data_IF_103162799619
#
_entry.id   IF_103162799619
#
_cell.length_a   1.000
_cell.length_b   1.000
_cell.length_c   1.000
_cell.angle_alpha   90.00
_cell.angle_beta   90.00
_cell.angle_gamma   90.00
#
_symmetry.space_group_name_H-M   'P 1'
#
loop_
_entity.id
_entity.type
_entity.pdbx_description
1 polymer ?
#
# COMPACT_ATOMS: atom_id res chain seq x y z
N UNK A 1 27.32 1.75 15.39
CA UNK A 1 26.18 0.40 14.71
C UNK A 1 26.76 -0.72 14.09
N UNK A 2 26.83 -1.90 14.89
CA UNK A 2 27.52 -2.96 14.65
C UNK A 2 26.22 -3.99 13.68
N UNK A 3 26.83 -3.78 12.23
CA UNK A 3 25.52 -4.44 11.20
C UNK A 3 25.14 -5.80 11.46
N UNK A 4 24.45 -6.18 12.02
CA UNK A 4 24.05 -7.94 11.81
C UNK A 4 24.24 -8.16 10.22
N UNK A 5 24.89 -9.21 10.22
CA UNK A 5 25.42 -9.92 8.82
C UNK A 5 24.54 -9.62 7.43
N UNK A 6 25.12 -9.91 6.91
CA UNK A 6 24.31 -9.29 5.08
C UNK A 6 24.07 -10.98 4.22
N UNK A 7 23.40 -10.84 4.24
CA UNK A 7 22.59 -12.19 3.03
C UNK A 7 22.40 -11.90 1.78
N UNK A 8 22.95 -13.20 1.19
CA UNK A 8 22.69 -12.74 -0.30
C UNK A 8 21.43 -13.93 -0.81
N UNK A 9 20.98 -13.09 -1.75
CA UNK A 9 19.74 -13.93 -2.36
C UNK A 9 20.17 -15.48 -2.81
N UNK A 10 19.49 -16.48 -2.65
CA UNK A 10 18.09 -16.32 -2.45
C UNK A 10 18.10 -16.70 -0.54
N UNK A 11 17.09 -16.10 0.20
CA UNK A 11 17.15 -16.19 1.29
C UNK A 11 16.57 -17.18 1.98
N UNK A 12 17.48 -18.26 2.86
CA UNK A 12 16.68 -19.81 3.71
C UNK A 12 15.77 -19.06 4.84
N UNK A 13 14.67 -19.15 4.67
CA UNK A 13 13.42 -18.93 5.63
C UNK A 13 13.57 -19.21 7.07
N UNK A 14 13.89 -20.23 6.99
CA UNK A 14 14.79 -21.19 8.53
C UNK A 14 15.58 -20.44 9.33
N UNK A 15 16.62 -20.00 8.35
CA UNK A 15 17.84 -18.96 8.68
C UNK A 15 17.47 -17.83 9.29
N UNK A 16 16.64 -16.69 8.35
CA UNK A 16 15.89 -16.04 8.26
C UNK A 16 15.24 -15.83 10.01
N UNK A 17 14.67 -16.90 10.22
CA UNK A 17 13.51 -17.20 11.25
C UNK A 17 14.47 -17.20 12.33
N UNK A 18 15.58 -17.52 12.58
CA UNK A 18 16.80 -18.25 13.46
C UNK A 18 17.92 -16.84 13.85
N UNK A 19 17.51 -16.19 12.72
CA UNK A 19 18.05 -14.74 12.66
C UNK A 19 17.06 -13.65 13.35
N UNK A 20 16.20 -14.18 13.13
CA UNK A 20 15.51 -12.68 14.08
C UNK A 20 15.00 -13.15 15.09
N UNK A 21 14.93 -13.99 15.39
CA UNK A 21 14.85 -14.82 17.08
C UNK A 21 16.16 -14.36 17.99
N UNK A 22 16.99 -14.68 17.26
CA UNK A 22 18.76 -13.93 17.81
C UNK A 22 18.73 -12.81 18.05
N UNK A 23 18.28 -11.87 17.19
CA UNK A 23 18.21 -10.62 17.46
C UNK A 23 17.15 -10.31 18.50
N UNK A 24 15.82 -10.73 18.30
CA UNK A 24 14.72 -10.43 19.46
C UNK A 24 15.60 -10.88 20.99
N UNK A 25 16.23 -11.83 21.01
CA UNK A 25 16.71 -12.39 22.19
C UNK A 25 17.77 -11.45 22.83
N UNK A 26 18.46 -11.08 21.44
CA UNK A 26 19.68 -10.35 22.07
C UNK A 26 18.88 -8.16 22.35
N UNK A 27 17.98 -8.25 22.17
CA UNK A 27 16.98 -6.98 22.37
C UNK A 27 16.77 -6.97 23.94
N UNK A 28 16.32 -8.45 23.93
CA UNK A 28 15.88 -8.73 25.61
C UNK A 28 16.70 -8.54 25.99
N UNK A 29 18.06 -9.18 25.90
CA UNK A 29 19.46 -9.29 27.15
C UNK A 29 19.54 -7.89 27.13
N UNK A 30 19.77 -6.78 26.17
CA UNK A 30 20.22 -5.59 26.30
C UNK A 30 19.52 -4.29 27.22
N UNK A 31 18.01 -5.05 27.72
CA UNK A 31 17.55 -4.14 28.28
C UNK A 31 17.48 -4.05 29.62
N UNK A 32 17.93 -2.27 30.11
CA UNK A 32 18.31 -2.58 31.42
C UNK A 32 17.14 -2.70 32.19
N UNK A 33 17.10 -3.57 33.13
CA UNK A 33 15.90 -3.60 34.34
C UNK A 33 15.82 -2.99 34.67
N UNK A 34 14.27 -2.56 34.59
CA UNK A 34 14.20 -1.30 35.01
C UNK A 34 13.59 -1.41 36.37
N UNK A 35 13.71 -0.49 37.30
CA UNK A 35 13.62 -0.77 38.86
C UNK A 35 11.78 -0.74 39.09
N UNK A 36 11.38 -1.89 39.88
CA UNK A 36 10.20 -2.90 40.10
C UNK A 36 8.80 -2.44 38.99
N UNK A 37 8.97 -3.48 38.48
CA UNK A 37 7.69 -3.39 37.70
C UNK A 37 6.90 -2.92 38.79
N UNK A 38 5.75 -1.85 37.22
CA UNK A 38 4.36 -1.81 38.31
C UNK A 38 3.71 -2.47 38.63
N UNK A 39 2.94 -2.67 39.51
CA UNK A 39 1.74 -3.78 39.68
C UNK A 39 0.98 -4.30 38.50
N UNK A 40 0.71 -2.91 37.13
CA UNK A 40 -0.21 -3.32 36.03
C UNK A 40 0.79 -4.05 35.02
N UNK A 41 2.03 -4.09 35.12
CA UNK A 41 2.78 -4.49 33.77
C UNK A 41 3.36 -5.59 34.06
N UNK A 42 3.02 -6.46 35.52
CA UNK A 42 2.97 -7.96 35.97
C UNK A 42 1.65 -8.12 35.10
N UNK A 43 0.45 -7.58 35.72
CA UNK A 43 -1.37 -7.87 35.47
C UNK A 43 -1.16 -8.26 33.99
N UNK A 44 -1.00 -7.02 33.33
CA UNK A 44 -0.45 -7.02 31.84
C UNK A 44 0.08 -7.83 31.15
N UNK A 45 1.14 -8.56 31.06
CA UNK A 45 2.24 -9.62 31.23
C UNK A 45 1.72 -10.89 31.33
N UNK A 46 0.81 -11.01 32.46
CA UNK A 46 0.16 -12.12 32.82
C UNK A 46 -0.76 -12.55 31.94
N UNK A 47 -2.20 -11.31 31.54
CA UNK A 47 -3.30 -11.56 30.48
C UNK A 47 -2.88 -11.71 29.29
N UNK A 48 -1.87 -10.78 28.99
CA UNK A 48 -1.25 -11.28 27.55
C UNK A 48 -0.52 -12.43 27.73
N UNK A 49 -0.12 -13.30 28.31
CA UNK A 49 0.70 -14.67 28.09
C UNK A 49 -0.65 -15.43 28.00
N UNK A 50 -1.56 -15.13 29.31
CA UNK A 50 -2.69 -15.88 29.78
C UNK A 50 -3.71 -16.23 28.22
N UNK A 51 -3.77 -15.09 27.73
CA UNK A 51 -4.92 -15.02 26.45
C UNK A 51 -4.25 -15.64 25.11
N UNK A 52 -3.32 -15.34 25.05
CA UNK A 52 -2.38 -15.54 23.72
C UNK A 52 -2.07 -17.23 23.77
N UNK A 53 -2.08 -18.20 24.57
CA UNK A 53 -1.65 -19.51 25.01
C UNK A 53 -2.27 -19.91 26.38
N UNK A 54 -3.28 -20.31 26.29
CA UNK A 54 -3.84 -20.53 27.29
C UNK A 54 -3.66 -22.01 27.60
N UNK A 55 -2.92 -21.77 28.65
CA UNK A 55 -2.50 -23.40 29.16
C UNK A 55 -3.38 -24.13 30.86
N UNK A 56 -4.01 -22.99 31.23
CA UNK A 56 -5.12 -22.87 32.07
C UNK A 56 -6.32 -22.91 31.77
N UNK A 57 -7.47 -23.65 32.26
CA UNK A 57 -8.60 -24.29 31.64
C UNK A 57 -9.98 -23.95 32.76
N UNK A 58 -8.86 -24.31 34.22
CA UNK A 58 -9.90 -24.28 35.82
C UNK A 58 -9.78 -22.84 36.79
N UNK A 59 -10.95 -21.97 36.79
CA UNK A 59 -10.70 -21.17 37.78
C UNK A 59 -9.79 -21.18 38.34
N UNK A 60 -9.54 -22.46 39.72
CA UNK A 60 -9.04 -22.72 40.63
C UNK A 60 -7.20 -22.87 40.45
N UNK A 61 -6.94 -23.08 39.09
CA UNK A 61 -5.68 -23.46 38.80
C UNK A 61 -5.07 -21.55 38.09
N UNK A 62 -6.44 -20.51 37.76
CA UNK A 62 -6.27 -19.59 37.27
C UNK A 62 -5.87 -18.10 38.59
N UNK A 63 -6.50 -18.23 39.78
CA UNK A 63 -6.47 -18.13 41.02
C UNK A 63 -5.58 -18.85 42.00
N UNK A 64 -4.69 -19.17 41.57
CA UNK A 64 -3.42 -20.25 42.16
C UNK A 64 -2.14 -19.50 40.98
N UNK A 65 -2.32 -18.94 40.17
CA UNK A 65 -1.39 -18.64 39.12
C UNK A 65 -0.99 -16.99 39.29
N UNK A 66 -2.23 -16.32 39.68
CA UNK A 66 -2.12 -15.15 39.72
C UNK A 66 -1.73 -15.06 41.35
N UNK A 67 -2.15 -15.42 42.14
CA UNK A 67 -1.82 -15.14 43.75
C UNK A 67 0.10 -15.60 43.79
N UNK A 68 0.35 -16.55 42.76
CA UNK A 68 1.90 -16.75 42.76
C UNK A 68 2.59 -15.55 42.17
N UNK A 69 1.95 -14.91 41.27
CA UNK A 69 2.10 -13.45 40.57
C UNK A 69 2.13 -12.25 41.63
N UNK A 70 1.96 -12.28 42.81
CA UNK A 70 0.52 -11.54 43.47
C UNK A 70 -0.22 -10.24 42.97
N UNK A 71 -1.15 -11.03 42.08
CA UNK A 71 -1.99 -10.76 41.58
C UNK A 71 -3.36 -10.99 42.43
N UNK A 72 -4.30 -10.31 43.01
CA UNK A 72 -5.35 -10.84 43.62
C UNK A 72 -6.83 -10.65 42.85
N UNK A 73 -7.86 -11.63 42.32
CA UNK A 73 -9.01 -11.21 41.60
C UNK A 73 -9.65 -11.39 43.28
N UNK A 74 -10.86 -10.25 43.43
CA UNK A 74 -11.56 -10.35 44.21
C UNK A 74 -13.13 -11.26 43.60
N UNK A 75 -13.35 -12.27 45.01
CA UNK A 75 -14.76 -13.25 44.32
C UNK A 75 -15.70 -12.34 44.02
N UNK A 76 -16.11 -13.26 42.57
CA UNK A 76 -16.86 -12.42 41.43
C UNK A 76 -17.05 -10.89 41.07
N UNK A 77 -15.04 -10.97 40.77
CA UNK A 77 -14.53 -10.23 40.10
C UNK A 77 -15.16 -9.67 38.13
N UNK A 78 -15.82 -8.86 37.87
CA UNK A 78 -16.28 -8.45 36.20
C UNK A 78 -15.06 -8.03 35.40
N UNK A 79 -15.06 -8.35 34.14
CA UNK A 79 -14.31 -8.11 33.53
C UNK A 79 -15.30 -7.40 31.95
N UNK A 80 -14.64 -6.20 31.94
CA UNK A 80 -14.94 -6.12 30.20
C UNK A 80 -13.87 -6.48 29.22
N UNK A 81 -14.11 -6.81 28.42
CA UNK A 81 -13.07 -6.71 27.02
C UNK A 81 -13.54 -5.73 25.49
N UNK A 82 -12.40 -5.46 25.21
CA UNK A 82 -12.97 -4.93 23.91
C UNK A 82 -11.60 -4.80 22.79
N UNK A 83 -11.68 -5.00 21.98
CA UNK A 83 -10.77 -4.84 20.61
C UNK A 83 -10.86 -3.31 20.13
N UNK A 84 -9.88 -2.27 20.05
CA UNK A 84 -9.87 -0.88 19.53
C UNK A 84 -8.93 -0.63 17.85
N UNK A 85 -9.80 -0.86 16.94
CA UNK A 85 -9.07 -0.24 15.96
C UNK A 85 -8.71 0.90 15.87
N UNK A 86 -7.76 1.54 15.72
CA UNK A 86 -7.21 2.94 15.53
C UNK A 86 -7.00 2.89 14.02
N UNK A 87 -7.70 4.59 13.35
CA UNK A 87 -7.08 4.91 12.23
C UNK A 87 -6.23 6.12 12.63
N UNK A 88 -4.48 5.35 11.92
CA UNK A 88 -3.45 5.50 12.27
C UNK A 88 -2.84 5.64 10.77
N UNK A 89 -2.47 7.50 10.50
CA UNK A 89 -1.94 7.58 9.51
C UNK A 89 -0.87 7.47 9.31
N UNK A 90 0.11 7.09 7.82
CA UNK A 90 1.80 7.06 7.77
C UNK A 90 2.38 7.94 8.56
N UNK A 91 1.87 9.20 8.24
CA UNK A 91 3.23 10.14 9.46
C UNK A 91 3.31 9.64 11.08
N UNK A 92 2.20 8.89 11.40
CA UNK A 92 1.83 8.67 13.19
C UNK A 92 2.69 7.54 13.17
N UNK A 93 3.61 6.67 12.24
CA UNK A 93 4.60 5.87 12.89
C UNK A 93 6.03 6.56 12.33
N UNK A 94 5.96 8.18 12.69
CA UNK A 94 7.69 8.44 12.83
C UNK A 94 8.36 8.20 14.17
N UNK A 95 9.41 7.84 13.87
CA UNK A 95 10.32 6.78 15.28
C UNK A 95 9.96 7.69 16.61
N UNK A 96 10.15 9.36 16.39
CA UNK A 96 9.60 9.80 17.32
C UNK A 96 8.38 9.77 17.98
N UNK A 97 7.63 9.09 17.91
CA UNK A 97 6.28 8.53 17.98
C UNK A 97 6.38 7.66 19.14
N UNK A 98 6.02 7.77 20.30
CA UNK A 98 5.72 6.79 21.62
C UNK A 98 4.28 5.87 20.84
N UNK A 99 4.91 4.44 20.76
CA UNK A 99 4.44 3.33 20.55
C UNK A 99 2.75 3.36 21.05
N UNK A 100 1.83 3.30 19.81
CA UNK A 100 0.26 3.54 20.46
C UNK A 100 -0.40 2.96 21.41
N UNK A 101 0.23 1.69 22.16
CA UNK A 101 0.03 1.00 22.96
C UNK A 101 0.22 1.92 24.10
N UNK A 102 2.01 2.29 24.31
CA UNK A 102 1.91 3.52 25.42
C UNK A 102 1.30 4.56 25.80
N UNK A 103 0.66 4.98 24.10
CA UNK A 103 -0.11 5.96 24.13
C UNK A 103 -1.79 6.06 24.50
N UNK A 104 -2.49 4.68 24.27
CA UNK A 104 -3.53 4.29 24.99
C UNK A 104 -3.18 4.21 26.42
N UNK A 105 -2.52 3.09 26.86
CA UNK A 105 -2.19 2.79 27.97
C UNK A 105 -2.85 3.74 28.95
N UNK A 106 -1.67 5.64 29.21
CA UNK A 106 -1.70 6.73 29.37
C UNK A 106 -3.04 7.11 29.46
N UNK A 107 -3.62 7.64 28.62
CA UNK A 107 -5.02 7.73 28.29
C UNK A 107 -6.21 6.75 29.02
N UNK A 108 -5.76 5.35 29.27
CA UNK A 108 -6.90 4.42 30.17
C UNK A 108 -6.95 4.67 31.20
N UNK A 109 -5.06 4.69 31.88
CA UNK A 109 -4.91 4.75 33.20
C UNK A 109 -4.87 5.98 34.06
N UNK A 110 -5.32 7.19 33.33
CA UNK A 110 -5.58 8.30 33.81
C UNK A 110 -7.22 8.33 33.75
N UNK A 111 -7.85 7.59 33.30
CA UNK A 111 -9.45 7.75 33.07
C UNK A 111 -9.82 6.60 34.34
N UNK A 112 -8.93 5.21 34.71
CA UNK A 112 -9.20 4.49 35.45
C UNK A 112 -9.74 5.32 37.10
N UNK A 113 -10.62 4.52 38.16
CA UNK A 113 -11.50 4.90 38.95
C UNK A 113 -11.55 3.85 39.37
N UNK A 114 -11.95 4.19 40.75
CA UNK A 114 -12.84 2.40 42.07
C UNK A 114 -13.96 1.81 41.10
N UNK A 115 -14.22 1.84 39.88
CA UNK A 115 -15.57 1.68 39.32
C UNK A 115 -14.84 0.57 37.69
N UNK A 116 -13.97 0.81 37.41
CA UNK A 116 -13.17 0.37 36.72
C UNK A 116 -11.73 0.85 36.52
N UNK A 117 -10.87 -0.13 36.46
CA UNK A 117 -9.49 -0.23 36.25
C UNK A 117 -8.90 -1.54 34.61
N UNK A 118 -7.94 -0.62 34.12
CA UNK A 118 -7.31 -0.89 33.41
C UNK A 118 -6.47 -2.29 33.78
N UNK A 119 -6.55 -3.97 33.30
CA UNK A 119 -5.91 -4.65 33.61
C UNK A 119 -5.15 -5.22 32.53
N UNK A 120 -5.17 -5.03 31.46
CA UNK A 120 -4.30 -5.41 30.51
C UNK A 120 -4.67 -4.54 29.05
N UNK A 121 -3.22 -4.38 28.21
CA UNK A 121 -3.59 -3.66 27.06
C UNK A 121 -2.20 -3.98 26.37
N UNK A 122 -2.59 -4.84 25.10
CA UNK A 122 -1.91 -4.95 24.05
C UNK A 122 -2.12 -4.96 22.06
N UNK A 123 -0.92 -4.97 22.13
CA UNK A 123 -1.28 -5.04 20.42
C UNK A 123 -2.06 -7.00 19.99
N UNK A 124 -2.91 -6.81 19.40
CA UNK A 124 -3.62 -7.93 18.53
C UNK A 124 -2.63 -8.71 17.51
N UNK A 125 -2.19 -9.85 17.73
CA UNK A 125 -1.23 -10.58 17.06
C UNK A 125 -2.18 -11.17 15.40
N UNK A 126 -1.77 -10.71 14.35
CA UNK A 126 -1.65 -10.76 12.91
C UNK A 126 -2.54 -9.57 12.34
N UNK A 127 -3.13 -8.61 13.34
CA UNK A 127 -3.84 -7.67 12.98
C UNK A 127 -3.25 -6.16 13.28
N UNK A 128 -3.19 -5.06 12.06
CA UNK A 128 -2.22 -4.24 12.17
C UNK A 128 -3.39 -2.82 12.30
N UNK A 129 -3.32 -2.33 13.77
CA UNK A 129 -3.62 -1.22 14.52
C UNK A 129 -4.83 -1.93 15.48
N UNK A 130 -4.89 -2.98 15.85
CA UNK A 130 -5.79 -3.19 16.64
C UNK A 130 -5.29 -3.68 18.21
N UNK A 131 -6.09 -3.20 18.82
CA UNK A 131 -5.30 -2.99 20.02
C UNK A 131 -6.30 -3.80 21.33
N UNK A 132 -5.92 -5.13 21.65
CA UNK A 132 -7.05 -5.79 23.04
C UNK A 132 -6.97 -4.96 24.08
N UNK A 133 -8.22 -4.53 24.94
CA UNK A 133 -7.87 -3.70 26.26
C UNK A 133 -8.66 -4.92 27.22
N UNK A 134 -8.38 -5.07 28.39
CA UNK A 134 -9.06 -5.40 29.84
C UNK A 134 -9.43 -4.83 30.77
N UNK A 135 -10.72 -4.54 31.06
CA UNK A 135 -11.35 -3.65 32.10
C UNK A 135 -11.37 -4.74 33.48
N UNK A 136 -11.22 -4.18 34.52
CA UNK A 136 -11.61 -4.99 35.65
C UNK A 136 -12.89 -3.77 36.05
N UNK A 137 -14.00 -4.46 36.16
CA UNK A 137 -15.49 -3.85 36.09
C UNK A 137 -16.33 -4.21 37.45
N UNK A 138 -17.08 -3.16 37.81
CA UNK A 138 -18.66 -3.49 38.69
C UNK A 138 -19.54 -4.29 38.14
N UNK A 139 -20.78 -5.09 38.50
CA UNK A 139 -21.05 -5.78 38.53
C UNK A 139 -22.30 -5.01 37.63
N UNK A 140 -22.86 -3.43 37.95
CA UNK A 140 -23.75 -2.52 37.70
C UNK A 140 -23.48 -2.18 36.46
N UNK A 141 -22.28 -2.34 35.82
CA UNK A 141 -21.66 -2.04 34.93
C UNK A 141 -22.08 -1.66 33.46
N UNK A 142 -22.43 -0.83 32.94
CA UNK A 142 -22.88 -0.30 31.29
C UNK A 142 -21.91 0.08 30.55
N UNK A 143 -21.87 -1.35 29.82
CA UNK A 143 -20.79 -1.53 28.94
C UNK A 143 -21.14 -0.75 27.90
N UNK A 144 -22.22 -0.14 26.85
CA UNK A 144 -21.97 0.47 25.93
C UNK A 144 -21.50 2.04 26.47
N UNK A 145 -22.16 2.17 27.30
CA UNK A 145 -22.17 3.74 27.72
C UNK A 145 -20.03 3.99 27.95
N UNK A 146 -19.30 2.99 28.59
CA UNK A 146 -18.43 2.96 28.61
C UNK A 146 -17.50 2.92 27.33
N UNK A 147 -18.19 1.73 26.49
CA UNK A 147 -17.33 2.01 25.25
C UNK A 147 -17.55 3.13 24.46
N UNK A 148 -18.61 4.31 24.33
CA UNK A 148 -18.74 5.30 24.16
C UNK A 148 -17.91 6.78 24.86
N UNK A 149 -17.70 6.26 25.81
CA UNK A 149 -16.37 7.02 27.06
C UNK A 149 -15.32 6.74 26.50
N UNK A 150 -14.93 5.66 26.51
CA UNK A 150 -13.77 5.30 25.96
C UNK A 150 -13.15 5.65 24.41
N UNK A 151 -13.94 5.58 23.69
CA UNK A 151 -14.03 6.50 22.02
C UNK A 151 -13.40 7.91 21.70
N UNK A 152 -14.66 8.46 23.02
CA UNK A 152 -14.60 10.21 23.12
C UNK A 152 -13.28 10.64 23.64
N UNK A 153 -12.26 9.55 24.71
CA UNK A 153 -10.98 10.29 25.23
C UNK A 153 -10.29 9.57 24.39
N UNK A 154 -9.97 9.18 23.44
CA UNK A 154 -9.38 8.51 22.36
C UNK A 154 -9.56 9.67 21.55
N UNK A 155 -10.23 10.03 20.99
CA UNK A 155 -10.65 11.30 20.22
C UNK A 155 -10.51 12.54 20.91
N UNK A 156 -10.57 13.08 22.12
CA UNK A 156 -10.24 13.97 22.74
C UNK A 156 -8.69 14.55 22.75
N UNK A 157 -8.06 13.01 23.40
CA UNK A 157 -6.61 13.17 23.42
C UNK A 157 -5.87 12.96 22.87
N UNK A 158 -6.21 11.73 21.90
CA UNK A 158 -5.04 11.43 20.60
C UNK A 158 -5.55 11.99 19.34
N UNK A 159 -6.71 12.47 19.30
CA UNK A 159 -7.02 13.25 17.99
C UNK A 159 -7.05 11.83 16.95
N UNK A 160 -7.64 11.06 17.32
CA UNK A 160 -7.52 10.05 16.26
C UNK A 160 -9.13 9.18 15.95
N UNK A 161 -9.74 8.34 14.66
CA UNK A 161 -11.19 7.92 15.10
C UNK A 161 -10.62 6.40 15.82
N UNK A 162 -11.89 6.02 16.02
CA UNK A 162 -11.73 4.66 16.40
C UNK A 162 -12.57 3.82 16.41
N UNK A 163 -12.69 2.27 16.10
CA UNK A 163 -13.95 1.10 16.19
C UNK A 163 -13.47 0.89 17.60
N UNK A 164 -14.56 0.22 18.09
CA UNK A 164 -14.80 -0.17 19.23
C UNK A 164 -15.13 -1.27 19.38
N UNK A 165 -15.18 -3.14 19.32
CA UNK A 165 -15.87 -3.87 19.81
C UNK A 165 -15.75 -4.42 20.83
N UNK A 166 -16.65 -4.61 21.61
CA UNK A 166 -16.94 -5.24 23.24
C UNK A 166 -17.71 -6.11 23.31
N UNK A 167 -17.33 -6.75 24.51
CA UNK A 167 -18.33 -7.89 25.12
C UNK A 167 -18.99 -7.16 26.30
N UNK A 168 -20.26 -7.85 26.58
CA UNK A 168 -21.11 -7.64 28.07
C UNK A 168 -19.58 -8.24 29.36
N UNK A 169 -20.22 -7.53 30.18
CA UNK A 169 -19.03 -7.85 31.45
C UNK A 169 -19.61 -9.02 31.31
N UNK A 170 -18.11 -9.74 32.02
CA UNK A 170 -18.49 -11.06 32.39
C UNK A 170 -17.42 -11.57 33.41
N UNK A 171 -17.66 -12.50 34.15
CA UNK A 171 -17.46 -12.92 35.36
C UNK A 171 -15.76 -13.98 35.05
N UNK A 172 -14.67 -13.79 35.23
CA UNK A 172 -13.59 -14.30 35.10
C UNK A 172 -13.68 -15.30 34.68
N UNK A 173 -14.34 -16.78 35.29
CA UNK A 173 -14.20 -18.33 34.67
C UNK A 173 -14.25 -18.22 32.54
N UNK A 174 -15.10 -16.76 32.32
CA UNK A 174 -15.29 -16.96 31.01
C UNK A 174 -14.55 -16.74 29.90
N UNK A 175 -13.63 -15.60 30.29
CA UNK A 175 -12.52 -14.65 30.03
C UNK A 175 -11.91 -15.42 28.78
N UNK A 176 -11.34 -16.29 28.57
CA UNK A 176 -11.14 -17.02 27.26
C UNK A 176 -12.15 -16.99 26.18
N UNK A 177 -13.36 -17.69 26.90
CA UNK A 177 -14.53 -17.49 25.97
C UNK A 177 -14.71 -16.58 24.88
N UNK A 178 -15.15 -15.29 25.85
CA UNK A 178 -15.47 -13.94 25.21
C UNK A 178 -14.46 -13.55 24.36
N UNK A 179 -13.17 -13.33 25.13
CA UNK A 179 -12.03 -12.84 24.10
C UNK A 179 -11.75 -13.74 22.51
N UNK A 180 -12.44 -15.25 22.63
CA UNK A 180 -12.09 -15.68 21.48
C UNK A 180 -13.70 -15.35 20.54
N UNK A 181 -14.77 -15.31 20.93
CA UNK A 181 -15.88 -14.48 20.50
C UNK A 181 -15.55 -12.90 19.90
N UNK A 182 -15.09 -12.51 20.54
CA UNK A 182 -14.52 -11.22 20.73
C UNK A 182 -13.62 -11.08 19.12
N UNK A 183 -12.33 -11.66 19.09
CA UNK A 183 -11.76 -11.87 18.15
C UNK A 183 -12.73 -12.70 16.80
N UNK A 184 -13.34 -13.44 16.92
CA UNK A 184 -14.39 -13.33 15.80
C UNK A 184 -14.90 -13.32 15.49
N UNK A 185 -15.87 -11.87 16.20
CA UNK A 185 -16.84 -10.84 15.34
C UNK A 185 -15.83 -9.69 15.27
N UNK A 186 -14.49 -9.82 15.72
CA UNK A 186 -13.86 -8.57 15.21
C UNK A 186 -13.24 -8.91 13.59
N UNK A 187 -13.92 -7.92 12.91
CA UNK A 187 -13.44 -8.40 11.27
C UNK A 187 -14.24 -9.16 10.68
N UNK A 188 -15.51 -9.73 11.05
CA UNK A 188 -16.96 -10.43 9.52
C UNK A 188 -17.35 -8.78 9.51
N UNK A 189 -17.36 -7.85 10.00
CA UNK A 189 -18.32 -6.87 9.54
C UNK A 189 -17.12 -5.41 9.45
N UNK A 190 -17.52 -5.09 8.40
CA UNK A 190 -16.67 -3.73 8.37
C UNK A 190 -17.90 -2.88 8.43
N UNK A 191 -17.36 -1.52 9.62
CA UNK A 191 -18.32 -0.83 9.97
C UNK A 191 -17.87 0.42 9.77
N UNK A 192 -18.15 1.81 9.60
CA UNK A 192 -17.48 3.23 9.45
C UNK A 192 -16.98 3.54 10.94
N UNK A 193 -16.05 4.49 10.37
CA UNK A 193 -15.26 4.88 11.94
C UNK A 193 -15.94 5.79 13.03
N UNK A 194 -15.47 5.38 13.95
CA UNK A 194 -16.51 6.02 14.98
C UNK A 194 -17.33 5.03 15.57
N UNK A 195 -17.30 3.44 15.18
CA UNK A 195 -18.92 2.49 15.83
C UNK A 195 -18.52 1.91 16.82
N UNK A 196 -19.09 1.85 17.60
CA UNK A 196 -19.28 0.76 18.64
C UNK A 196 -19.66 -0.16 18.21
N UNK A 197 -19.71 -1.52 18.45
CA UNK A 197 -20.45 -2.76 18.41
C UNK A 197 -20.34 -3.60 19.64
N UNK A 198 -21.23 -3.69 19.79
CA UNK A 198 -21.52 -4.59 20.97
C UNK A 198 -21.25 -6.43 20.39
N UNK A 199 -20.77 -7.05 20.91
CA UNK A 199 -20.48 -8.83 20.56
C UNK A 199 -21.74 -9.09 21.32
N UNK A 200 -22.95 -9.44 21.22
CA UNK A 200 -24.20 -10.37 21.77
C UNK A 200 -23.89 -11.56 20.91
N UNK A 201 -24.36 -12.68 22.14
CA UNK A 201 -24.66 -14.01 21.83
C UNK A 201 -25.64 -14.07 20.25
N UNK A 202 -26.39 -13.32 20.56
CA UNK A 202 -27.62 -13.30 19.21
C UNK A 202 -27.01 -12.40 18.43
N UNK A 203 -25.76 -12.02 18.04
CA UNK A 203 -26.12 -11.31 16.64
C UNK A 203 -26.26 -12.51 15.63
N UNK A 204 -27.44 -11.92 15.15
CA UNK A 204 -27.86 -12.16 13.92
C UNK A 204 -27.18 -12.68 12.57
N UNK A 205 -26.48 -14.06 12.13
CA UNK A 205 -26.13 -13.86 11.39
C UNK A 205 -27.09 -13.06 10.20
N UNK A 206 -26.35 -11.88 9.75
CA UNK A 206 -27.08 -11.16 8.74
C UNK A 206 -27.15 -11.84 7.31
N UNK A 207 -28.20 -12.20 7.17
CA UNK A 207 -27.71 -13.41 6.15
C UNK A 207 -27.36 -12.22 4.73
N UNK A 208 -26.61 -13.47 4.49
CA UNK A 208 -25.59 -12.74 3.03
C UNK A 208 -27.31 -12.65 2.24
N UNK A 209 -27.91 -12.13 1.83
CA UNK A 209 -28.50 -11.09 0.22
C UNK A 209 -27.06 -11.81 -0.59
N UNK A 210 -27.75 -12.94 -1.31
CA UNK A 210 -26.47 -12.58 -2.47
C UNK A 210 -26.61 -11.79 -3.14
N UNK A 211 -25.28 -10.75 -2.70
CA UNK A 211 -25.90 -9.29 -3.89
C UNK A 211 -24.55 -9.52 -4.84
N UNK A 212 -25.51 -9.38 -5.84
CA UNK A 212 -25.28 -9.03 -7.18
C UNK A 212 -24.14 -7.82 -7.20
N UNK A 213 -23.04 -8.05 -7.51
CA UNK A 213 -21.79 -7.11 -8.11
C UNK A 213 -21.72 -6.15 -9.08
N UNK A 214 -22.52 -5.80 -9.35
CA UNK A 214 -22.63 -4.61 -10.57
C UNK A 214 -20.98 -4.25 -10.58
N UNK A 215 -21.10 -4.90 -11.42
CA UNK A 215 -19.35 -4.84 -11.84
C UNK A 215 -19.10 -2.96 -12.27
N UNK A 216 -18.59 -2.61 -11.40
CA UNK A 216 -17.79 -1.24 -11.76
C UNK A 216 -16.67 -1.14 -13.15
N UNK A 217 -17.53 -0.51 -14.21
CA UNK A 217 -16.30 -0.47 -15.21
C UNK A 217 -15.13 0.43 -14.97
N UNK A 218 -14.36 0.34 -14.86
CA UNK A 218 -12.68 1.00 -14.66
C UNK A 218 -12.57 1.87 -16.06
N UNK A 219 -13.00 2.96 -16.48
CA UNK A 219 -12.73 3.77 -17.92
C UNK A 219 -11.92 5.09 -17.41
N UNK A 220 -11.53 5.83 -18.08
CA UNK A 220 -11.02 7.31 -17.64
C UNK A 220 -12.28 8.38 -17.64
N UNK A 221 -13.36 7.73 -17.68
CA UNK A 221 -15.03 8.50 -17.35
C UNK A 221 -15.16 8.44 -15.84
N UNK A 222 -14.73 7.00 -15.10
CA UNK A 222 -14.91 7.39 -13.64
C UNK A 222 -14.51 7.78 -12.67
N UNK A 223 -15.13 8.78 -11.84
CA UNK A 223 -14.41 9.37 -10.88
C UNK A 223 -14.99 8.80 -9.61
N UNK A 224 -13.84 9.80 -8.40
CA UNK A 224 -13.86 9.28 -7.21
C UNK A 224 -15.53 9.21 -6.28
N UNK A 225 -16.19 10.02 -7.02
CA UNK A 225 -17.83 10.13 -6.47
C UNK A 225 -18.72 8.80 -7.09
N UNK A 226 -17.98 8.48 -7.93
CA UNK A 226 -19.04 7.20 -8.88
C UNK A 226 -18.13 5.95 -8.24
N UNK A 227 -17.61 5.92 -7.59
CA UNK A 227 -16.74 4.93 -6.96
C UNK A 227 -17.34 4.99 -5.33
N UNK A 228 -17.21 6.03 -4.99
CA UNK A 228 -17.96 6.34 -3.74
C UNK A 228 -19.49 5.47 -3.53
N UNK A 229 -20.48 5.97 -4.45
CA UNK A 229 -21.09 5.94 -4.95
C UNK A 229 -21.62 4.15 -5.00
N UNK A 230 -20.90 3.53 -5.61
CA UNK A 230 -20.88 2.18 -5.87
C UNK A 230 -20.72 1.32 -4.50
N UNK A 231 -19.74 2.08 -3.54
CA UNK A 231 -19.87 1.17 -2.38
C UNK A 231 -21.23 1.41 -1.37
N UNK A 232 -21.93 2.15 -1.70
CA UNK A 232 -22.67 3.03 -0.45
C UNK A 232 -23.97 1.68 -0.35
N UNK A 233 -23.97 1.06 -2.28
CA UNK A 233 -25.28 0.34 -2.17
C UNK A 233 -25.35 -1.33 -1.51
N UNK A 234 -24.72 -1.51 -0.71
CA UNK A 234 -23.87 -2.73 -0.25
C UNK A 234 -23.53 -2.24 1.40
N UNK A 235 -24.17 -0.97 1.62
CA UNK A 235 -24.09 -1.08 3.30
C UNK A 235 -25.20 -0.99 3.66
N UNK A 236 -25.35 -1.40 4.72
CA UNK A 236 -26.57 -1.91 5.38
C UNK A 236 -26.94 -1.70 6.76
N UNK A 237 -27.32 -1.09 7.75
CA UNK A 237 -27.74 -0.65 8.73
C UNK A 237 -26.10 -0.37 9.33
N UNK A 238 -25.50 0.48 8.80
CA UNK A 238 -23.82 1.70 8.84
C UNK A 238 -22.86 0.10 8.40
N UNK A 239 -22.96 -0.90 8.26
CA UNK A 239 -21.58 -1.70 8.54
C UNK A 239 -22.22 -2.87 7.02
N UNK A 240 -20.60 -3.17 6.44
CA UNK A 240 -20.78 -4.03 5.45
C UNK A 240 -20.06 -5.61 5.53
N UNK A 241 -20.68 -6.80 5.40
CA UNK A 241 -19.85 -8.16 5.76
C UNK A 241 -18.69 -7.93 5.09
N UNK A 242 -17.60 -8.33 5.95
CA UNK A 242 -15.99 -8.42 4.82
C UNK A 242 -15.99 -9.16 3.97
N UNK A 243 -16.83 -10.53 4.00
CA UNK A 243 -17.02 -11.37 2.55
C UNK A 243 -17.11 -10.59 1.29
N UNK A 244 -18.22 -9.43 1.46
CA UNK A 244 -18.75 -8.46 0.34
C UNK A 244 -17.36 -7.66 -0.02
N UNK A 245 -16.61 -6.91 0.50
CA UNK A 245 -15.46 -5.84 0.43
C UNK A 245 -14.71 -6.98 -0.04
N UNK A 246 -14.13 -7.86 0.36
CA UNK A 246 -13.34 -9.07 -0.79
C UNK A 246 -13.70 -9.84 -1.55
N UNK A 247 -14.79 -10.32 -1.92
CA UNK A 247 -15.43 -10.08 -3.36
C UNK A 247 -15.20 -8.74 -4.40
N UNK A 248 -15.66 -7.51 -3.54
CA UNK A 248 -15.54 -6.15 -4.12
C UNK A 248 -13.70 -6.22 -4.62
N UNK A 249 -13.01 -6.31 -3.96
CA UNK A 249 -11.42 -6.41 -4.22
C UNK A 249 -11.07 -6.95 -4.96
N UNK A 250 -11.64 -8.12 -5.18
CA UNK A 250 -10.54 -8.90 -6.13
C UNK A 250 -11.30 -8.67 -7.49
N UNK A 251 -12.48 -7.98 -7.46
CA UNK A 251 -13.30 -7.76 -8.46
C UNK A 251 -12.59 -6.59 -9.21
N UNK A 252 -12.91 -5.78 -7.98
CA UNK A 252 -12.50 -4.45 -8.93
C UNK A 252 -10.70 -4.09 -9.04
N UNK A 253 -10.02 -4.89 -8.52
CA UNK A 253 -8.51 -4.98 -8.61
C UNK A 253 -8.19 -5.77 -10.23
N UNK A 254 -9.09 -7.04 -10.23
CA UNK A 254 -8.77 -7.35 -11.78
C UNK A 254 -9.71 -6.37 -12.84
N UNK A 255 -10.59 -5.91 -12.71
CA UNK A 255 -11.32 -4.59 -13.47
C UNK A 255 -9.80 -3.77 -13.85
N UNK A 256 -9.13 -2.93 -12.91
CA UNK A 256 -8.25 -2.29 -12.79
C UNK A 256 -6.76 -2.65 -13.89
N UNK A 257 -6.62 -4.45 -13.26
CA UNK A 257 -5.71 -4.91 -14.20
C UNK A 257 -6.06 -4.83 -15.77
N UNK A 258 -7.15 -4.72 -16.16
CA UNK A 258 -7.89 -5.14 -17.66
C UNK A 258 -7.56 -4.00 -17.90
N UNK A 259 -8.26 -2.64 -17.41
CA UNK A 259 -7.97 -1.08 -17.47
C UNK A 259 -6.17 -0.94 -17.93
N UNK A 260 -5.69 -1.08 -17.53
CA UNK A 260 -4.18 -1.43 -17.70
C UNK A 260 -3.11 -1.87 -18.52
N UNK A 261 -3.82 -3.10 -18.85
CA UNK A 261 -3.30 -4.02 -19.83
C UNK A 261 -3.66 -3.37 -20.99
N UNK A 262 -5.23 -3.22 -21.50
CA UNK A 262 -5.29 -1.95 -22.39
C UNK A 262 -4.76 -0.85 -22.94
N UNK A 263 -4.13 -0.36 -21.91
CA UNK A 263 -3.30 0.52 -22.43
C UNK A 263 -1.87 0.27 -22.11
N UNK A 264 -1.72 -1.37 -22.28
CA UNK A 264 0.24 -2.07 -22.44
C UNK A 264 0.84 -1.74 -21.16
N UNK A 265 -0.05 -1.18 -20.07
CA UNK A 265 0.70 -0.92 -18.88
C UNK A 265 0.89 -2.48 -18.09
N UNK A 266 2.13 -2.66 -17.26
CA UNK A 266 2.20 -4.26 -16.58
C UNK A 266 1.41 -4.00 -14.50
N UNK A 267 0.52 -4.42 -14.64
CA UNK A 267 -0.09 -3.81 -13.04
C UNK A 267 0.64 -4.28 -11.88
N UNK A 268 1.98 -5.14 -12.18
CA UNK A 268 2.77 -5.28 -11.14
C UNK A 268 3.26 -4.05 -10.61
N UNK A 269 3.43 -2.66 -11.28
CA UNK A 269 4.14 -1.40 -11.31
C UNK A 269 3.64 -0.61 -10.40
N UNK A 270 2.35 -0.75 -10.18
CA UNK A 270 1.45 -0.31 -9.38
C UNK A 270 1.94 -0.40 -7.55
N UNK A 271 2.15 -1.58 -7.34
CA UNK A 271 2.67 -2.75 -6.34
C UNK A 271 3.90 -2.61 -5.60
N UNK A 272 4.78 -1.20 -5.85
CA UNK A 272 5.85 -1.17 -5.81
C UNK A 272 6.08 0.46 -5.20
N UNK A 273 5.52 0.63 -3.81
CA UNK A 273 5.50 1.83 -3.36
C UNK A 273 4.78 2.07 -1.44
N UNK A 274 5.39 2.22 -0.96
CA UNK A 274 5.15 1.58 1.08
C UNK A 274 3.76 2.39 1.29
N UNK A 275 3.21 3.10 0.31
CA UNK A 275 1.98 3.88 0.79
C UNK A 275 0.71 2.97 0.06
N UNK A 276 1.08 2.00 -1.09
CA UNK A 276 0.20 1.55 -1.17
C UNK A 276 -0.17 -0.28 -0.05
N UNK A 277 0.90 -0.22 0.24
CA UNK A 277 1.29 -1.51 1.65
C UNK A 277 0.69 -0.81 2.60
N UNK A 278 1.09 -0.20 3.03
CA UNK A 278 0.13 1.24 4.24
C UNK A 278 -1.41 0.58 4.28
N UNK A 279 -2.00 1.53 2.72
CA UNK A 279 -3.26 1.45 2.62
C UNK A 279 -4.01 -0.13 2.47
N UNK A 280 -2.97 -0.92 1.67
CA UNK A 280 -3.62 -2.40 1.39
C UNK A 280 -4.06 -3.14 3.04
N UNK A 281 -2.66 -3.12 3.68
CA UNK A 281 -2.97 -3.49 4.81
C UNK A 281 -4.24 -3.55 5.73
N UNK A 282 -4.81 -1.95 5.65
CA UNK A 282 -5.74 -1.49 6.42
C UNK A 282 -7.33 -1.19 5.76
N UNK A 283 -7.65 -1.92 4.77
CA UNK A 283 -8.77 -1.96 3.63
C UNK A 283 -9.42 -2.07 4.04
N UNK A 284 -9.89 -3.29 5.18
CA UNK A 284 -10.73 -3.59 5.50
C UNK A 284 -11.06 -3.53 7.12
N UNK A 285 -10.51 -2.38 7.48
CA UNK A 285 -10.41 -1.52 9.03
C UNK A 285 -11.91 -0.81 8.95
N UNK A 286 -12.21 -0.20 7.79
CA UNK A 286 -13.61 0.42 7.98
C UNK A 286 -14.20 0.55 6.06
N UNK A 287 -15.04 0.84 6.33
CA UNK A 287 -15.91 1.37 4.89
C UNK A 287 -15.04 2.47 4.34
N UNK A 288 -14.70 3.69 4.85
CA UNK A 288 -13.80 4.77 4.45
C UNK A 288 -12.26 4.46 4.08
N UNK A 289 -11.56 3.24 4.94
CA UNK A 289 -10.28 3.23 4.15
C UNK A 289 -10.48 1.88 3.05
N UNK A 290 -11.35 1.14 3.39
CA UNK A 290 -11.65 0.42 2.02
C UNK A 290 -11.68 1.83 0.89
N UNK A 291 -12.53 2.53 1.00
CA UNK A 291 -12.88 3.45 -0.18
C UNK A 291 -11.35 4.38 -0.61
N UNK A 292 -10.53 4.77 0.17
CA UNK A 292 -9.13 5.29 0.54
C UNK A 292 -8.81 4.26 -0.67
N UNK A 293 -8.62 3.46 0.27
CA UNK A 293 -7.38 2.08 -0.84
C UNK A 293 -7.41 2.14 -2.51
N UNK A 294 -8.81 2.08 -2.59
CA UNK A 294 -9.12 2.33 -4.21
C UNK A 294 -9.11 3.40 -4.50
N UNK A 295 -9.55 4.45 -4.43
CA UNK A 295 -9.41 5.84 -4.63
C UNK A 295 -7.70 5.91 -5.16
N UNK A 296 -7.04 5.51 -3.82
CA UNK A 296 -5.75 5.35 -4.50
C UNK A 296 -5.10 4.61 -5.31
N UNK A 297 -5.64 3.69 -5.45
CA UNK A 297 -5.03 2.50 -6.27
C UNK A 297 -5.31 3.28 -7.99
N UNK A 298 -6.90 3.44 -7.96
CA UNK A 298 -7.49 3.34 -9.04
C UNK A 298 -6.58 5.23 -9.87
N UNK A 299 -6.82 6.30 -8.66
CA UNK A 299 -5.96 7.25 -9.35
C UNK A 299 -4.40 7.38 -9.91
N UNK A 300 -3.88 6.23 -8.95
CA UNK A 300 -2.64 5.70 -9.24
C UNK A 300 -2.15 5.21 -10.96
N UNK A 301 -3.25 4.17 -10.99
CA UNK A 301 -2.88 3.48 -12.22
C UNK A 301 -3.61 4.44 -13.65
N UNK A 302 -5.09 5.64 -13.49
CA UNK A 302 -4.77 6.41 -14.48
C UNK A 302 -3.70 7.52 -14.34
N UNK A 303 -2.65 7.81 -13.33
CA UNK A 303 -1.42 8.69 -13.22
C UNK A 303 -0.85 7.70 -14.64
N UNK A 304 -0.70 6.50 -13.90
CA UNK A 304 0.43 5.55 -14.66
C UNK A 304 -0.14 5.57 -16.34
N UNK A 305 -1.07 5.66 -17.03
CA UNK A 305 -1.81 5.44 -18.35
C UNK A 305 -1.29 6.88 -19.02
N UNK A 306 -1.48 7.64 -17.98
CA UNK A 306 -1.61 9.41 -18.60
C UNK A 306 0.11 9.76 -18.80
N UNK A 307 0.55 9.23 -17.87
CA UNK A 307 2.09 8.97 -17.95
C UNK A 307 2.49 8.95 -19.38
N UNK A 308 2.56 7.44 -19.63
CA UNK A 308 2.65 6.78 -20.49
C UNK A 308 2.06 7.27 -22.13
N UNK A 309 0.39 7.74 -22.20
CA UNK A 309 0.22 8.51 -23.30
C UNK A 309 0.91 9.99 -23.89
N UNK A 310 1.42 10.82 -22.34
CA UNK A 310 2.26 11.76 -22.89
C UNK A 310 3.41 11.46 -23.50
N UNK A 311 4.53 10.51 -22.55
CA UNK A 311 5.76 10.45 -22.97
C UNK A 311 5.18 9.19 -24.22
N UNK A 312 4.01 8.65 -25.36
CA UNK A 312 4.47 8.38 -26.61
C UNK A 312 3.81 9.69 -27.35
N UNK A 313 2.77 10.44 -26.66
CA UNK A 313 2.70 11.46 -27.34
C UNK A 313 3.91 12.24 -27.54
N UNK A 314 4.77 12.35 -26.75
CA UNK A 314 5.99 13.33 -26.73
C UNK A 314 6.89 12.68 -27.78
N UNK A 315 6.89 11.67 -28.28
CA UNK A 315 8.26 10.68 -28.70
C UNK A 315 7.17 10.70 -30.40
N UNK A 316 6.09 11.29 -30.57
CA UNK A 316 5.75 11.22 -31.93
C UNK A 316 5.66 12.56 -32.54
N UNK A 317 5.77 13.74 -31.52
CA UNK A 317 5.99 15.15 -31.88
C UNK A 317 7.34 15.05 -32.20
N UNK A 318 8.63 14.43 -31.60
CA UNK A 318 9.84 14.17 -32.21
C UNK A 318 10.13 13.83 -33.49
N UNK A 319 9.16 12.54 -33.71
CA UNK A 319 9.30 11.72 -35.21
C UNK A 319 8.74 13.00 -36.03
N UNK A 320 7.78 13.42 -35.98
CA UNK A 320 7.30 14.61 -36.72
C UNK A 320 8.12 15.68 -37.22
N UNK A 321 9.11 15.74 -35.79
CA UNK A 321 9.40 16.76 -36.17
C UNK A 321 11.14 16.69 -36.73
N UNK A 322 11.67 15.42 -36.50
CA UNK A 322 12.72 15.19 -37.80
C UNK A 322 12.47 14.79 -38.83
N UNK A 323 11.28 14.61 -39.00
CA UNK A 323 10.95 13.77 -40.53
C UNK A 323 10.90 15.13 -41.51
N UNK A 324 10.36 16.59 -40.65
CA UNK A 324 10.59 17.74 -41.69
C UNK A 324 11.47 18.58 -41.33
N UNK A 325 12.44 18.42 -40.69
CA UNK A 325 13.94 19.30 -39.98
C UNK A 325 14.84 18.55 -39.74
N UNK A 326 15.15 17.39 -40.77
CA UNK A 326 16.32 15.90 -40.66
C UNK A 326 17.47 16.86 -41.36
N UNK A 327 17.32 18.14 -41.86
CA UNK A 327 18.25 18.67 -42.61
C UNK A 327 19.19 19.69 -41.77
N UNK A 328 18.25 19.99 -40.57
CA UNK A 328 18.76 20.60 -40.00
C UNK A 328 20.14 20.26 -39.17
N UNK A 329 20.56 20.84 -37.72
CA UNK A 329 21.49 20.74 -37.03
C UNK A 329 20.47 20.13 -35.52
N UNK A 330 20.18 19.03 -35.78
CA UNK A 330 19.52 17.96 -35.06
C UNK A 330 19.76 17.35 -33.48
N UNK A 331 20.23 18.06 -32.56
CA UNK A 331 20.58 17.94 -31.22
C UNK A 331 20.00 17.01 -30.00
N UNK A 332 20.68 16.21 -29.82
CA UNK A 332 19.84 15.84 -28.54
C UNK A 332 19.02 16.35 -27.62
N UNK A 333 19.69 17.53 -27.26
CA UNK A 333 19.43 18.76 -26.22
C UNK A 333 18.33 19.19 -26.82
N UNK A 334 18.25 20.17 -27.99
CA UNK A 334 17.17 21.06 -28.55
C UNK A 334 15.96 20.40 -28.60
N UNK A 335 16.03 18.60 -29.04
CA UNK A 335 15.05 18.12 -29.09
C UNK A 335 14.41 17.51 -27.98
N UNK A 336 15.22 17.23 -27.04
CA UNK A 336 14.78 17.18 -25.81
C UNK A 336 14.12 18.88 -24.93
N UNK A 337 14.96 19.78 -25.44
CA UNK A 337 13.99 21.17 -24.65
C UNK A 337 12.51 20.85 -25.18
N UNK A 338 12.18 20.71 -26.68
CA UNK A 338 10.69 20.50 -27.21
C UNK A 338 9.94 19.84 -26.46
N UNK A 339 10.03 18.86 -25.92
CA UNK A 339 9.19 17.86 -25.19
C UNK A 339 9.57 17.72 -23.53
N UNK A 340 10.47 19.24 -22.98
CA UNK A 340 10.38 19.28 -21.44
C UNK A 340 11.05 18.01 -20.81
N UNK A 341 11.97 17.19 -21.49
CA UNK A 341 12.82 16.35 -20.94
C UNK A 341 14.43 16.61 -20.99
N UNK A 342 14.39 15.54 -20.35
CA UNK A 342 16.24 15.66 -20.32
C UNK A 342 16.79 14.73 -21.74
N UNK A 343 17.91 15.17 -22.16
CA UNK A 343 18.57 14.60 -23.58
C UNK A 343 18.62 13.06 -23.20
N UNK A 344 18.82 12.51 -21.88
CA UNK A 344 18.87 11.38 -21.73
C UNK A 344 17.71 10.31 -21.25
N UNK A 345 16.69 10.94 -20.65
CA UNK A 345 15.48 10.62 -20.78
C UNK A 345 14.76 10.14 -21.82
N UNK A 346 14.60 11.13 -23.19
CA UNK A 346 14.28 11.51 -24.46
C UNK A 346 15.07 10.26 -24.79
N UNK A 347 16.47 9.75 -25.20
CA UNK A 347 16.71 9.02 -25.78
C UNK A 347 16.63 7.37 -25.30
N UNK A 348 16.43 7.44 -24.48
CA UNK A 348 15.53 6.36 -23.53
C UNK A 348 15.08 5.50 -23.76
N UNK A 349 13.84 6.93 -23.49
CA UNK A 349 12.38 6.77 -23.79
C UNK A 349 12.27 6.57 -25.56
N UNK A 350 12.74 7.14 -26.58
CA UNK A 350 12.77 7.24 -28.18
C UNK A 350 13.20 5.90 -28.60
N UNK A 351 14.27 5.24 -28.05
CA UNK A 351 14.76 3.68 -28.14
C UNK A 351 13.61 2.59 -28.12
N UNK A 352 13.29 3.17 -26.57
CA UNK A 352 12.28 1.93 -26.35
C UNK A 352 10.62 1.71 -27.31
N UNK A 353 10.00 3.17 -27.73
CA UNK A 353 9.22 3.18 -28.40
C UNK A 353 9.66 2.92 -29.75
N UNK A 354 10.42 3.44 -30.29
CA UNK A 354 10.92 3.26 -31.77
C UNK A 354 11.46 1.49 -32.41
N UNK A 355 12.00 1.31 -30.95
CA UNK A 355 13.04 0.01 -31.33
C UNK A 355 14.32 0.57 -31.65
N UNK A 356 14.85 1.80 -32.11
CA UNK A 356 16.43 2.42 -32.41
C UNK A 356 16.31 3.68 -31.72
N UNK A 357 17.72 4.21 -31.58
CA UNK A 357 18.53 5.30 -31.44
C UNK A 357 17.99 6.70 -32.34
N UNK A 358 17.70 7.41 -31.71
CA UNK A 358 17.65 8.76 -32.18
C UNK A 358 18.45 9.28 -33.29
N UNK A 359 20.02 8.88 -33.04
CA UNK A 359 21.27 9.24 -34.01
C UNK A 359 20.48 8.76 -35.04
N UNK A 360 20.55 7.04 -34.81
CA UNK A 360 20.22 6.32 -36.18
C UNK A 360 19.04 6.47 -36.80
N UNK A 361 17.55 7.08 -35.97
CA UNK A 361 16.40 7.28 -36.72
C UNK A 361 16.84 8.19 -37.89
N UNK A 362 17.70 9.32 -36.99
CA UNK A 362 17.98 10.74 -38.22
C UNK A 362 19.03 10.45 -38.94
N UNK A 363 19.78 9.31 -38.92
CA UNK A 363 20.76 8.91 -39.93
C UNK A 363 19.87 8.64 -41.24
N UNK A 364 19.41 7.73 -40.73
CA UNK A 364 18.81 6.58 -41.62
C UNK A 364 17.66 7.25 -42.29
N UNK A 365 17.29 8.43 -41.92
CA UNK A 365 16.16 9.28 -42.76
C UNK A 365 16.90 10.52 -43.72
N UNK A 366 18.14 10.79 -43.43
CA UNK A 366 19.08 11.60 -43.92
C UNK A 366 19.57 10.60 -45.34
N UNK A 367 19.94 9.03 -44.93
CA UNK A 367 20.83 8.13 -46.33
C UNK A 367 19.48 8.00 -47.00
N UNK A 368 18.16 7.52 -46.61
CA UNK A 368 16.99 7.86 -47.17
C UNK A 368 16.64 8.92 -48.54
N UNK A 369 16.88 10.02 -47.70
CA UNK A 369 16.44 11.44 -48.52
C UNK A 369 17.71 11.87 -49.88
N UNK A 370 18.91 11.32 -49.33
CA UNK A 370 20.16 11.05 -49.89
C UNK A 370 20.00 10.39 -51.68
N UNK A 371 19.20 9.20 -50.92
CA UNK A 371 19.26 7.92 -52.39
C UNK A 371 17.95 8.77 -53.31
N UNK A 372 17.03 9.08 -52.63
CA UNK A 372 15.94 9.80 -54.12
C UNK A 372 16.87 10.71 -54.34
N UNK A 373 17.63 11.58 -54.09
CA UNK A 373 18.39 12.66 -54.60
C UNK A 373 19.37 12.27 -55.50
N UNK A 374 19.86 11.60 -55.35
CA UNK A 374 21.13 10.71 -56.12
C UNK A 374 20.68 9.82 -57.66
N UNK A 375 19.42 9.89 -57.20
CA UNK A 375 18.75 8.87 -58.16
C UNK A 375 18.25 9.70 -59.26
N UNK A 376 17.09 10.77 -58.64
CA UNK A 376 16.39 11.76 -59.59
C UNK A 376 17.24 13.01 -60.18
N UNK A 377 18.60 13.22 -59.49
CA UNK A 377 19.03 14.66 -60.18
C UNK A 377 20.35 14.23 -60.36
N UNK A 378 20.81 15.50 -60.82
CA UNK A 378 22.55 15.56 -60.94
C UNK A 378 22.92 16.18 -60.68
N UNK A 379 22.96 16.63 -59.19
CA UNK A 379 22.88 17.05 -58.81
C UNK A 379 24.20 16.86 -58.19
N UNK A 380 25.79 17.96 -57.51
CA UNK A 380 26.62 17.14 -57.40
C UNK A 380 26.69 16.76 -55.65
N UNK A 381 27.54 15.47 -55.59
CA UNK A 381 27.68 14.67 -54.51
C UNK A 381 27.87 15.53 -53.07
N UNK A 382 28.55 16.51 -53.24
CA UNK A 382 28.72 17.26 -52.29
C UNK A 382 27.89 18.27 -51.81
N UNK A 383 26.70 18.44 -52.86
CA UNK A 383 26.02 18.96 -52.76
C UNK A 383 24.92 18.65 -51.90
N UNK A 384 24.66 17.27 -52.66
CA UNK A 384 23.36 16.11 -51.95
C UNK A 384 23.67 16.14 -50.76
N UNK A 385 25.02 15.68 -50.07
CA UNK A 385 25.42 15.61 -48.49
C UNK A 385 25.10 16.99 -47.98
N UNK A 386 25.45 18.04 -48.53
CA UNK A 386 24.94 19.14 -47.70
C UNK A 386 23.17 19.44 -47.62
N UNK A 387 22.74 19.19 -48.87
CA UNK A 387 20.88 19.32 -48.80
C UNK A 387 20.04 17.99 -47.64
N UNK A 388 20.96 16.99 -47.42
CA UNK A 388 20.68 16.20 -46.33
C UNK A 388 21.03 16.63 -44.90
N UNK A 389 21.69 17.41 -44.75
CA UNK A 389 22.29 18.26 -43.66
C UNK A 389 23.73 17.20 -42.87
N UNK A 390 24.62 17.09 -44.27
CA UNK A 390 25.77 16.98 -43.65
C UNK A 390 26.45 17.88 -44.39
N UNK A 391 27.50 18.73 -42.99
CA UNK A 391 28.32 19.59 -43.24
C UNK A 391 29.49 19.38 -43.95
N UNK A 392 30.33 17.87 -43.86
CA UNK A 392 30.86 17.00 -43.82
C UNK A 392 31.30 15.98 -45.05
N UNK A 393 31.29 16.30 -46.49
CA UNK A 393 31.39 14.99 -47.34
C UNK A 393 31.92 14.22 -47.24
N UNK A 394 33.12 13.52 -46.30
CA UNK A 394 33.86 12.58 -46.17
C UNK A 394 33.28 12.06 -45.19
N UNK A 395 32.82 12.60 -44.12
CA UNK A 395 31.59 11.90 -43.36
C UNK A 395 30.72 10.82 -43.88
N UNK A 396 29.75 12.19 -44.83
CA UNK A 396 28.33 11.48 -45.47
C UNK A 396 29.02 9.97 -46.40
N UNK A 397 30.25 10.35 -46.99
CA UNK A 397 30.67 9.02 -47.91
C UNK A 397 30.55 8.39 -47.23
N UNK A 398 31.12 8.05 -46.11
CA UNK A 398 31.56 6.68 -45.01
C UNK A 398 30.36 6.11 -44.65
N UNK A 399 29.53 7.21 -44.35
CA UNK A 399 28.04 6.62 -43.75
C UNK A 399 27.24 5.87 -44.63
N UNK A 400 27.40 6.47 -45.81
CA UNK A 400 26.28 6.50 -46.59
C UNK A 400 26.81 4.57 -47.02
N UNK A 401 28.02 4.57 -47.69
CA UNK A 401 28.82 2.98 -47.72
C UNK A 401 28.48 2.22 -46.96
N UNK A 402 28.22 2.95 -45.46
CA UNK A 402 28.55 1.71 -44.62
C UNK A 402 26.61 1.11 -44.46
N UNK A 403 26.16 2.30 -44.71
CA UNK A 403 24.44 1.83 -44.55
C UNK A 403 23.93 1.17 -46.16
N UNK A 404 24.85 1.44 -47.36
CA UNK A 404 24.21 0.85 -48.44
C UNK A 404 25.03 0.17 -49.12
N UNK A 405 26.61 -0.02 -48.58
CA UNK A 405 27.29 -1.12 -49.03
C UNK A 405 28.51 -0.66 -50.63
N UNK A 406 27.60 0.33 -50.73
CA UNK A 406 28.53 0.87 -52.06
C UNK A 406 28.63 2.25 -52.26
N UNK A 407 29.46 3.11 -52.87
CA UNK A 407 30.02 4.51 -52.61
C UNK A 407 28.46 5.37 -52.72
N UNK A 408 28.61 6.93 -52.83
CA UNK A 408 27.16 7.64 -53.72
C UNK A 408 27.54 7.62 -54.69
N UNK A 409 28.57 7.47 -55.52
CA UNK A 409 28.97 7.88 -56.77
C UNK A 409 28.40 6.58 -57.66
N UNK A 410 28.82 5.28 -56.95
CA UNK A 410 28.62 4.09 -57.61
C UNK A 410 27.09 3.93 -57.37
N UNK A 411 26.29 4.11 -56.53
CA UNK A 411 25.30 4.35 -55.90
C UNK A 411 24.25 4.94 -57.62
N UNK A 412 24.77 6.34 -57.77
CA UNK A 412 24.16 6.65 -58.93
C UNK A 412 24.13 6.10 -60.15
N UNK A 413 25.59 5.67 -60.70
CA UNK A 413 25.69 4.89 -61.39
C UNK A 413 24.84 3.94 -61.73
N UNK A 414 24.36 3.02 -60.71
CA UNK A 414 23.48 1.80 -60.62
C UNK A 414 22.44 2.11 -60.97
N UNK A 415 21.47 3.66 -60.66
CA UNK A 415 20.13 4.09 -60.51
C UNK A 415 20.14 4.99 -61.41
N UNK A 416 20.63 5.68 -62.07
CA UNK A 416 20.55 6.23 -63.26
C UNK A 416 20.66 6.08 -64.61
N UNK A 417 19.81 6.02 -65.25
CA UNK A 417 19.69 5.06 -66.48
C UNK A 417 20.35 6.27 -67.69
#
# INVERSE_FOLDING_TARGET
MQSFEYYLKPINFEKLEFIIQKALDKITEQRPVAPLETSFQTENNFWFEYLRKPRIHRLEELQAELRRRNLSLKDHQYFLTGVITLHINEADYAPEIPSWTSQLKKVFQAFSNETYQLASLFKMEGHVDHYVCLFRVDNSFNSETFARKIQQEIQDKLHHNSIITFNSCFQCPNILQDVKELYAATGQQVPYWNTIIPVSSDAAVLQEKEVATNSISFSDSLDESELAKSLLQYISGGMVPKSILQKLHLDWTQQIGIYLDQNGISAHKLFQNAQHDFLFQRKFHSIESFGEYFTYYWSHARNFVTDAENQKNSIQRIIEYIDHHYKEDLSRSTLADMVYLSADHLARIFKKETGETLVKYITDKRINASKELLSETKTPIAQVASEVGYDNYSYFTKIFKEKIGVSPGDYRKQHTD
#
